data_IF_933470678158
#
_entry.id   IF_933470678158
#
_cell.length_a   1.000
_cell.length_b   1.000
_cell.length_c   1.000
_cell.angle_alpha   90.00
_cell.angle_beta   90.00
_cell.angle_gamma   90.00
#
_symmetry.space_group_name_H-M   'P 1'
#
loop_
_entity.id
_entity.type
_entity.pdbx_description
1 polymer ?
#
# COMPACT_ATOMS: atom_id res chain seq x y z
N UNK A 1 22.22 5.80 14.81
CA UNK A 1 22.31 4.96 13.74
C UNK A 1 22.93 5.83 12.24
N UNK A 2 23.31 5.16 11.40
CA UNK A 2 23.72 5.86 10.47
C UNK A 2 22.49 6.14 9.25
N UNK A 3 22.42 6.95 8.37
CA UNK A 3 21.05 8.05 7.81
C UNK A 3 20.77 6.07 6.95
N UNK A 4 21.61 5.41 6.12
CA UNK A 4 21.41 4.67 5.37
C UNK A 4 20.40 3.47 6.24
N UNK A 5 20.75 3.21 7.57
CA UNK A 5 20.53 2.44 7.96
C UNK A 5 18.73 2.22 7.71
N UNK A 6 18.48 3.37 8.69
CA UNK A 6 17.29 3.74 9.01
C UNK A 6 15.85 3.90 7.90
N UNK A 7 16.73 4.04 6.45
CA UNK A 7 16.41 4.31 5.51
C UNK A 7 15.93 2.49 4.91
N UNK A 8 17.13 2.00 4.92
CA UNK A 8 16.52 0.81 4.60
C UNK A 8 15.55 -0.10 5.42
N UNK A 9 15.65 -0.17 6.63
CA UNK A 9 14.50 -0.75 7.98
C UNK A 9 13.50 -0.01 6.96
N UNK A 10 12.85 1.20 6.97
CA UNK A 10 11.75 1.79 6.79
C UNK A 10 11.29 1.01 5.61
N UNK A 11 12.23 1.08 4.25
CA UNK A 11 11.91 0.77 3.01
C UNK A 11 11.77 -0.52 3.39
N UNK A 12 12.06 -1.71 3.97
CA UNK A 12 12.07 -3.18 4.00
C UNK A 12 10.68 -3.07 5.07
N UNK A 13 10.30 -2.60 5.65
CA UNK A 13 9.31 -2.08 6.62
C UNK A 13 7.75 -2.00 5.95
N UNK A 14 7.97 -0.82 5.20
CA UNK A 14 6.69 -0.67 4.38
C UNK A 14 6.39 -1.25 2.99
N UNK A 15 7.59 -2.11 2.65
CA UNK A 15 7.70 -2.77 1.48
C UNK A 15 6.66 -4.38 2.26
N UNK A 16 7.51 -5.11 3.30
CA UNK A 16 7.21 -6.12 3.99
C UNK A 16 7.53 -6.85 3.23
N UNK A 17 8.17 -7.38 2.40
CA UNK A 17 9.47 -8.12 1.56
C UNK A 17 9.98 -7.00 0.51
N UNK A 18 11.47 -7.60 0.65
CA UNK A 18 12.18 -7.47 -0.80
C UNK A 18 12.69 -8.73 -1.48
N UNK A 19 12.59 -8.96 -2.76
CA UNK A 19 13.29 -9.30 -3.52
C UNK A 19 14.48 -9.21 -4.12
N UNK A 20 15.74 -9.91 -3.94
CA UNK A 20 17.10 -9.80 -4.54
C UNK A 20 18.27 -10.14 -3.61
N UNK A 21 19.57 -10.07 -4.03
CA UNK A 21 20.76 -10.23 -2.81
C UNK A 21 20.55 -9.38 -2.09
N UNK A 22 21.14 -9.98 -1.15
CA UNK A 22 21.34 -9.27 0.57
C UNK A 22 22.24 -8.37 0.28
N UNK A 23 21.47 -6.91 0.72
CA UNK A 23 23.11 -5.76 0.54
C UNK A 23 23.40 -5.68 1.72
N UNK A 24 24.71 -5.22 1.77
CA UNK A 24 25.58 -4.72 3.26
C UNK A 24 24.70 -4.51 4.45
N UNK A 25 23.72 -3.40 4.02
CA UNK A 25 22.38 -3.09 4.81
C UNK A 25 21.35 -3.94 5.39
N UNK A 26 21.10 -4.49 4.62
CA UNK A 26 19.98 -5.90 4.49
C UNK A 26 20.80 -6.60 5.70
N UNK A 27 22.34 -6.93 5.07
CA UNK A 27 22.84 -7.96 6.24
C UNK A 27 23.07 -7.15 7.63
N UNK A 28 23.06 -5.95 7.94
CA UNK A 28 23.62 -5.41 9.34
C UNK A 28 22.36 -5.22 9.81
N UNK A 29 21.04 -5.03 9.45
CA UNK A 29 19.97 -5.19 9.77
C UNK A 29 19.24 -6.86 10.32
N UNK A 30 19.72 -7.75 9.58
CA UNK A 30 19.65 -9.04 10.14
C UNK A 30 19.90 -9.53 11.15
N UNK A 31 21.81 -8.95 11.27
CA UNK A 31 23.04 -9.61 12.14
C UNK A 31 22.03 -8.63 13.61
N UNK A 32 21.26 -7.63 13.86
CA UNK A 32 20.82 -6.78 15.05
C UNK A 32 19.48 -7.49 14.99
N UNK A 33 19.13 -8.56 14.36
CA UNK A 33 17.45 -8.56 14.51
C UNK A 33 16.16 -7.85 14.05
N UNK A 34 16.17 -7.41 13.31
CA UNK A 34 15.51 -6.36 12.45
C UNK A 34 14.89 -6.76 11.23
N UNK A 35 15.38 -7.63 10.63
CA UNK A 35 15.42 -8.50 9.24
C UNK A 35 15.54 -9.80 9.69
N UNK A 36 14.82 -10.61 8.67
CA UNK A 36 15.09 -11.93 8.48
C UNK A 36 15.61 -11.91 6.76
N UNK A 37 16.66 -12.92 6.61
CA UNK A 37 17.12 -12.86 4.65
C UNK A 37 16.92 -14.38 4.92
N UNK A 38 16.47 -14.70 3.65
CA UNK A 38 15.76 -16.29 3.14
C UNK A 38 15.96 -16.39 1.66
N UNK A 39 17.19 -16.94 1.45
CA UNK A 39 17.52 -17.21 -0.12
C UNK A 39 17.55 -15.32 -0.74
N UNK A 40 16.88 -15.35 -1.93
CA UNK A 40 16.62 -14.34 -2.22
C UNK A 40 15.75 -13.01 -1.69
N UNK A 41 15.45 -13.48 -0.36
CA UNK A 41 13.97 -12.47 0.20
C UNK A 41 14.67 -12.10 1.76
N UNK A 42 14.20 -10.79 1.76
CA UNK A 42 14.43 -9.82 2.85
C UNK A 42 13.14 -9.62 3.64
N UNK A 43 12.76 -9.81 4.54
CA UNK A 43 11.06 -9.51 5.17
C UNK A 43 11.68 -8.69 6.77
N UNK A 44 11.09 -7.79 7.07
CA UNK A 44 11.26 -6.94 8.63
C UNK A 44 10.82 -8.46 9.50
N UNK A 45 11.43 -8.61 10.82
CA UNK A 45 11.05 -8.66 11.92
C UNK A 45 10.06 -7.93 12.14
N UNK A 46 8.87 -8.41 13.48
CA UNK A 46 7.87 -7.82 14.03
C UNK A 46 9.02 -6.30 14.96
N UNK A 47 9.98 -6.44 15.28
CA UNK A 47 10.97 -5.91 16.07
C UNK A 47 11.61 -4.83 15.38
N UNK A 48 11.80 -5.14 13.90
CA UNK A 48 12.34 -3.73 12.75
C UNK A 48 11.16 -3.26 12.66
N UNK A 49 10.05 -3.73 12.13
CA UNK A 49 8.66 -3.34 11.63
C UNK A 49 8.55 -2.22 13.20
N UNK A 50 8.22 -2.73 14.29
CA UNK A 50 7.99 -1.58 15.70
C UNK A 50 9.09 -0.46 15.36
N UNK A 51 10.22 -0.52 15.51
CA UNK A 51 11.04 0.64 15.18
C UNK A 51 11.45 1.29 13.86
N UNK A 52 10.95 0.43 13.06
CA UNK A 52 10.71 1.40 11.36
C UNK A 52 9.04 2.41 12.03
N UNK A 53 8.05 1.93 12.56
CA UNK A 53 7.15 2.62 12.72
C UNK A 53 7.63 3.94 13.80
N UNK A 54 8.62 3.16 14.94
CA UNK A 54 9.20 4.72 15.37
C UNK A 54 9.39 5.84 15.17
N UNK A 55 10.35 5.39 14.02
CA UNK A 55 11.20 6.01 13.26
C UNK A 55 10.00 7.03 12.32
N UNK A 56 9.08 6.68 11.79
CA UNK A 56 8.21 7.27 10.73
C UNK A 56 7.31 8.16 11.66
N UNK A 57 6.62 7.82 13.16
CA UNK A 57 5.37 7.95 14.04
C UNK A 57 5.41 9.75 13.88
N UNK A 58 4.18 10.01 13.32
CA UNK A 58 4.00 11.96 13.61
C UNK A 58 4.05 11.82 14.70
N UNK A 59 4.46 13.13 15.59
CA UNK A 59 4.36 13.46 16.93
C UNK A 59 2.79 13.59 17.49
N UNK A 60 2.12 12.78 18.42
CA UNK A 60 1.06 12.88 18.75
C UNK A 60 -0.05 13.95 18.83
N UNK A 61 -1.10 14.48 18.60
CA UNK A 61 -1.40 15.64 18.52
C UNK A 61 -1.04 16.66 17.64
N UNK A 62 -0.12 16.53 17.13
CA UNK A 62 0.42 17.27 15.71
C UNK A 62 -0.68 17.88 14.81
N UNK A 63 0.01 18.71 14.01
CA UNK A 63 -0.96 19.60 13.14
C UNK A 63 -1.19 18.38 12.00
N UNK A 64 0.23 17.93 11.65
CA UNK A 64 0.24 16.79 10.84
C UNK A 64 -0.23 15.72 10.89
N UNK A 65 -0.10 15.38 12.25
CA UNK A 65 -0.87 13.77 12.36
C UNK A 65 -2.10 14.54 12.06
N UNK A 66 -3.01 15.27 12.74
CA UNK A 66 -4.45 15.17 12.75
C UNK A 66 -5.05 15.40 11.21
N UNK A 67 -3.92 16.17 10.24
CA UNK A 67 -4.27 16.43 9.07
C UNK A 67 -3.79 14.63 7.95
N UNK A 68 -3.05 14.14 8.27
CA UNK A 68 -2.71 12.63 7.18
C UNK A 68 -3.99 11.83 8.31
N UNK A 69 -4.49 11.84 9.08
CA UNK A 69 -5.65 11.17 9.60
C UNK A 69 -6.56 11.23 9.02
N UNK A 70 -7.49 12.66 8.64
CA UNK A 70 -8.17 13.14 8.28
C UNK A 70 -8.36 12.56 6.47
N UNK A 71 -6.81 12.71 5.70
CA UNK A 71 -6.74 11.99 4.61
C UNK A 71 -7.29 10.30 4.50
N UNK A 72 -6.27 9.86 5.38
CA UNK A 72 -6.44 8.52 5.58
C UNK A 72 -7.67 8.30 6.01
N UNK A 73 -8.50 8.88 6.80
CA UNK A 73 -10.06 8.25 6.48
C UNK A 73 -10.57 8.52 5.79
N UNK A 74 -10.46 9.65 4.29
CA UNK A 74 -11.12 9.45 3.14
C UNK A 74 -10.62 8.25 2.63
N UNK A 75 -9.15 7.85 2.82
CA UNK A 75 -8.50 6.77 1.81
C UNK A 75 -9.36 5.13 2.35
N UNK A 76 -9.89 5.45 2.99
CA UNK A 76 -10.33 3.93 3.64
C UNK A 76 -11.72 3.16 3.00
N UNK A 77 -12.65 4.17 2.72
CA UNK A 77 -13.65 3.50 1.86
C UNK A 77 -13.24 3.21 0.62
N UNK A 78 -12.14 4.11 -0.02
CA UNK A 78 -11.15 4.06 -1.27
C UNK A 78 -10.64 2.37 -1.12
N UNK A 79 -10.11 2.39 -0.44
CA UNK A 79 -9.42 1.03 0.02
C UNK A 79 -9.82 -0.09 0.10
N UNK A 80 -11.18 -0.23 0.52
CA UNK A 80 -12.57 -0.96 0.66
C UNK A 80 -12.41 -1.54 -1.20
N UNK A 81 -13.19 -0.30 -1.94
CA UNK A 81 -13.02 -0.48 -3.40
C UNK A 81 -12.27 -1.26 -4.18
N UNK A 82 -10.86 -0.71 -3.99
CA UNK A 82 -9.37 -1.29 -4.43
C UNK A 82 -9.36 -3.13 -4.08
N UNK A 83 -9.90 -3.19 -2.87
CA UNK A 83 -9.99 -4.86 -2.64
C UNK A 83 -10.97 -5.30 -3.35
N UNK A 84 -11.96 -4.83 -3.82
CA UNK A 84 -13.35 -5.96 -4.09
C UNK A 84 -12.76 -5.45 -5.71
N UNK A 85 -12.26 -4.43 -6.56
CA UNK A 85 -11.66 -4.67 -7.68
C UNK A 85 -10.57 -5.59 -7.56
N UNK A 86 -9.53 -5.71 -6.86
CA UNK A 86 -8.58 -6.47 -6.86
C UNK A 86 -9.09 -8.25 -6.99
N UNK A 87 -10.09 -8.47 -5.78
CA UNK A 87 -11.06 -9.57 -6.16
C UNK A 87 -11.69 -9.83 -7.40
N UNK A 88 -12.22 -9.05 -7.36
CA UNK A 88 -13.27 -9.52 -8.73
C UNK A 88 -11.83 -9.69 -10.20
N UNK A 89 -11.05 -9.01 -10.55
CA UNK A 89 -9.57 -9.23 -11.13
C UNK A 89 -9.46 -10.88 -10.98
N UNK A 90 -9.22 -11.38 -9.93
CA UNK A 90 -8.33 -12.33 -9.86
C UNK A 90 -9.38 -13.38 -10.10
N UNK A 91 -10.59 -13.52 -9.70
CA UNK A 91 -11.62 -14.53 -9.57
C UNK A 91 -12.90 -13.99 -9.88
N UNK A 92 -13.88 -14.54 -10.53
CA UNK A 92 -15.33 -14.87 -10.75
C UNK A 92 -16.11 -14.22 -9.68
N UNK A 93 -17.50 -14.10 -9.82
CA UNK A 93 -18.20 -13.81 -8.84
C UNK A 93 -19.03 -15.37 -8.53
N UNK A 94 -18.50 -16.09 -9.49
CA UNK A 94 -19.29 -17.58 -8.72
C UNK A 94 -17.39 -18.26 -8.01
N UNK A 95 -16.19 -17.97 -7.98
CA UNK A 95 -14.82 -18.22 -7.32
C UNK A 95 -14.09 -19.05 -8.02
N UNK A 96 -14.53 -19.15 -9.50
CA UNK A 96 -13.76 -19.62 -10.25
C UNK A 96 -12.71 -18.41 -10.53
N UNK A 97 -11.01 -18.79 -10.83
CA UNK A 97 -10.41 -18.07 -11.29
C UNK A 97 -10.67 -17.03 -12.50
N UNK A 98 -10.17 -15.87 -12.51
CA UNK A 98 -10.44 -15.30 -14.17
C UNK A 98 -9.35 -15.49 -14.93
N UNK A 99 -9.37 -16.31 -15.69
CA UNK A 99 -8.11 -16.57 -17.36
C UNK A 99 -8.16 -15.62 -17.94
N UNK A 100 -8.89 -14.13 -17.75
CA UNK A 100 -8.78 -13.10 -18.92
C UNK A 100 -9.21 -13.47 -20.11
N UNK A 101 -10.13 -14.65 -20.49
CA UNK A 101 -10.92 -14.81 -21.42
C UNK A 101 -11.86 -13.78 -22.04
N UNK A 102 -12.76 -13.28 -21.39
CA UNK A 102 -13.79 -12.21 -21.96
C UNK A 102 -12.95 -10.88 -21.48
N UNK A 103 -13.13 -10.23 -22.09
CA UNK A 103 -12.40 -8.55 -22.45
C UNK A 103 -13.28 -7.78 -21.94
N UNK A 104 -14.81 -8.08 -22.05
CA UNK A 104 -15.88 -7.36 -21.71
C UNK A 104 -15.54 -6.89 -20.41
N UNK A 105 -15.46 -8.23 -19.26
CA UNK A 105 -15.36 -8.31 -17.45
C UNK A 105 -13.97 -7.92 -17.38
N UNK A 106 -13.07 -7.85 -17.86
CA UNK A 106 -12.03 -7.68 -17.59
C UNK A 106 -11.87 -5.99 -17.93
N UNK A 107 -12.71 -5.47 -18.70
CA UNK A 107 -12.86 -4.07 -19.00
C UNK A 107 -13.48 -3.28 -17.83
N UNK A 108 -14.31 -4.07 -17.63
CA UNK A 108 -15.37 -3.46 -16.77
C UNK A 108 -14.54 -3.23 -15.26
N UNK A 109 -13.90 -4.30 -14.89
CA UNK A 109 -13.17 -4.83 -13.80
C UNK A 109 -11.94 -3.02 -14.01
N UNK A 110 -11.31 -2.88 -14.66
CA UNK A 110 -11.10 -2.03 -15.68
C UNK A 110 -11.06 -0.51 -15.37
N UNK A 111 -12.74 -0.31 -15.46
CA UNK A 111 -13.20 0.58 -15.44
C UNK A 111 -13.47 1.22 -14.11
N UNK A 112 -13.72 0.18 -12.89
CA UNK A 112 -13.81 0.58 -11.84
C UNK A 112 -12.54 0.79 -11.27
N UNK A 113 -11.16 0.57 -11.73
CA UNK A 113 -10.32 0.63 -11.17
C UNK A 113 -9.82 2.45 -11.37
N UNK A 114 -10.61 3.08 -12.35
CA UNK A 114 -10.44 4.01 -12.97
C UNK A 114 -10.93 4.88 -12.08
N UNK A 115 -12.21 4.80 -11.12
CA UNK A 115 -12.60 4.93 -10.47
C UNK A 115 -12.32 4.99 -9.17
N UNK A 116 -11.51 4.21 -8.73
CA UNK A 116 -10.91 4.44 -7.60
C UNK A 116 -9.23 4.71 -7.56
N UNK A 117 -8.79 4.93 -8.83
CA UNK A 117 -7.75 5.87 -9.49
C UNK A 117 -7.83 7.83 -9.08
N UNK A 118 -9.19 7.69 -9.80
CA UNK A 118 -9.74 9.12 -9.51
C UNK A 118 -9.78 9.60 -8.59
N UNK A 119 -10.35 8.36 -7.80
CA UNK A 119 -10.95 9.04 -6.07
C UNK A 119 -9.69 9.28 -5.20
N UNK A 120 -8.30 8.50 -5.26
CA UNK A 120 -7.14 8.46 -4.78
C UNK A 120 -6.56 9.19 -4.92
N UNK A 121 -6.56 10.19 -6.62
CA UNK A 121 -5.68 11.12 -6.97
C UNK A 121 -5.52 12.47 -5.78
N UNK A 122 -6.69 13.01 -5.74
CA UNK A 122 -6.68 14.36 -4.74
C UNK A 122 -6.39 14.16 -3.48
N UNK A 123 -6.63 12.89 -2.75
CA UNK A 123 -5.73 12.14 -1.33
C UNK A 123 -4.38 12.45 -1.32
N UNK A 124 -3.82 11.84 -2.63
CA UNK A 124 -2.19 11.97 -2.78
C UNK A 124 -1.81 13.18 -2.56
N UNK A 125 -2.41 14.10 -3.90
CA UNK A 125 -2.22 15.27 -3.97
C UNK A 125 -1.83 16.07 -2.70
N UNK A 126 -2.80 16.30 -1.51
CA UNK A 126 -2.71 16.63 -0.70
C UNK A 126 -2.12 16.39 0.50
N UNK A 127 -1.92 14.71 0.11
CA UNK A 127 -0.53 14.19 1.47
C UNK A 127 0.38 14.29 1.56
N UNK A 128 0.73 14.49 -0.36
CA UNK A 128 2.18 14.78 -0.34
C UNK A 128 2.86 15.49 0.17
N UNK A 129 2.49 16.89 0.23
CA UNK A 129 2.76 18.37 1.19
C UNK A 129 3.04 18.14 2.34
N UNK A 130 2.10 17.06 2.73
CA UNK A 130 2.34 17.00 4.90
C UNK A 130 2.77 15.53 4.97
N UNK A 131 2.92 14.32 3.90
CA UNK A 131 3.75 13.73 4.39
C UNK A 131 4.69 12.98 2.98
N UNK A 132 5.76 14.25 2.97
CA UNK A 132 6.84 14.31 1.99
C UNK A 132 7.10 12.90 1.21
N UNK A 133 7.28 11.89 1.54
CA UNK A 133 7.78 10.52 1.91
C UNK A 133 6.42 9.67 0.58
N UNK A 134 5.50 10.48 0.39
CA UNK A 134 3.95 10.12 -0.09
C UNK A 134 3.95 10.21 -1.33
N UNK A 135 5.06 11.58 -1.54
CA UNK A 135 5.01 12.37 -2.75
C UNK A 135 5.53 11.25 -4.17
N UNK A 136 5.91 10.24 -4.03
CA UNK A 136 6.16 9.43 -5.31
C UNK A 136 4.70 8.16 -5.41
N UNK A 137 3.68 8.34 -4.81
CA UNK A 137 2.76 6.76 -5.07
C UNK A 137 2.13 7.30 -6.14
N UNK A 138 1.49 8.39 -6.03
CA UNK A 138 0.83 8.60 -7.64
C UNK A 138 1.13 8.28 -8.82
N UNK A 139 2.52 8.72 -8.96
CA UNK A 139 3.42 8.20 -10.21
C UNK A 139 3.43 7.25 -10.32
N UNK A 140 4.02 6.02 -9.13
CA UNK A 140 4.21 5.04 -9.29
C UNK A 140 2.54 4.02 -9.43
N UNK A 141 1.36 4.64 -9.06
CA UNK A 141 0.18 4.25 -9.47
C UNK A 141 0.00 4.04 -11.24
N UNK A 142 0.31 5.26 -11.28
CA UNK A 142 0.10 6.04 -13.20
C UNK A 142 0.61 4.81 -14.20
N UNK A 143 2.17 5.12 -13.77
CA UNK A 143 2.83 3.49 -14.07
C UNK A 143 3.12 2.47 -14.11
N UNK A 144 2.00 1.87 -13.08
CA UNK A 144 1.35 0.37 -12.96
C UNK A 144 -0.25 0.29 -13.56
N UNK A 145 -0.66 1.19 -14.28
CA UNK A 145 -1.97 1.47 -15.28
C UNK A 145 -1.10 1.60 -17.16
N UNK A 146 -0.26 2.75 -16.93
CA UNK A 146 0.68 2.20 -18.11
C UNK A 146 0.63 1.13 -18.39
N UNK A 147 1.16 0.29 -17.72
CA UNK A 147 1.81 -1.23 -18.30
C UNK A 147 0.46 -1.75 -18.47
N UNK A 148 -0.55 -1.85 -17.07
CA UNK A 148 -2.07 -2.75 -17.60
C UNK A 148 -2.28 -2.41 -18.86
N UNK A 149 -2.53 -0.91 -19.57
CA UNK A 149 -3.03 -0.72 -20.37
C UNK A 149 -2.17 -1.08 -21.36
N UNK A 150 -0.67 -1.68 -21.55
CA UNK A 150 0.19 -2.24 -22.30
C UNK A 150 -0.17 -3.39 -22.57
N UNK A 151 -1.51 -3.92 -22.17
CA UNK A 151 -1.83 -5.64 -21.69
C UNK A 151 -1.08 -6.17 -21.10
N UNK A 152 -0.35 -6.10 -20.31
CA UNK A 152 0.41 -6.90 -19.24
C UNK A 152 -0.21 -6.85 -18.13
N UNK A 153 -1.69 -8.00 -17.57
CA UNK A 153 -2.64 -8.06 -16.90
C UNK A 153 -2.22 -8.39 -15.42
N UNK A 154 -0.78 -8.59 -15.74
CA UNK A 154 -0.27 -8.91 -14.00
C UNK A 154 -0.05 -7.36 -13.52
N UNK A 155 -0.17 -6.27 -13.81
CA UNK A 155 0.15 -5.30 -13.36
C UNK A 155 -1.02 -4.51 -12.32
N UNK A 156 -1.89 -5.30 -12.52
CA UNK A 156 -2.97 -5.16 -11.56
C UNK A 156 -2.47 -5.44 -10.19
N UNK A 157 -2.48 -6.84 -10.00
CA UNK A 157 -2.36 -7.30 -9.10
C UNK A 157 -1.09 -8.22 -8.43
N UNK A 158 -0.05 -8.63 -10.04
CA UNK A 158 0.99 -9.32 -9.18
C UNK A 158 1.49 -8.41 -7.73
N UNK A 159 1.96 -9.57 -7.21
CA UNK A 159 3.27 -9.26 -5.75
C UNK A 159 4.35 -9.29 -6.29
N UNK A 160 5.08 -9.61 -7.33
CA UNK A 160 6.31 -9.72 -7.66
C UNK A 160 7.19 -8.31 -8.37
N UNK A 161 6.31 -7.20 -8.55
CA UNK A 161 6.62 -5.99 -8.67
C UNK A 161 5.78 -4.86 -8.36
N UNK A 162 6.17 -3.55 -8.61
CA UNK A 162 5.21 -2.56 -8.47
C UNK A 162 3.91 -2.58 -9.01
N UNK A 163 2.92 -3.49 -9.39
CA UNK A 163 1.87 -3.58 -9.88
C UNK A 163 0.94 -2.26 -8.97
N UNK A 164 -0.23 -2.36 -9.84
CA UNK A 164 -1.17 -1.29 -8.64
C UNK A 164 -1.08 -1.58 -7.38
N UNK A 165 -1.74 -2.68 -7.11
CA UNK A 165 -2.35 -3.36 -5.88
C UNK A 165 -0.99 -3.59 -5.03
N UNK A 166 0.45 -3.51 -5.44
CA UNK A 166 1.56 -3.85 -4.50
C UNK A 166 1.90 -2.47 -4.45
N UNK A 167 2.00 -1.49 -5.09
CA UNK A 167 1.75 0.40 -4.79
C UNK A 167 0.91 0.19 -3.60
N UNK A 168 -0.28 0.21 -4.33
CA UNK A 168 -1.25 0.73 -2.54
C UNK A 168 -0.92 0.01 -1.41
N UNK A 169 -0.81 -1.13 -1.67
CA UNK A 169 -0.36 -2.06 -0.14
C UNK A 169 1.26 -1.39 0.29
N UNK A 170 1.88 -0.71 -0.13
CA UNK A 170 3.22 -0.33 0.45
C UNK A 170 2.85 1.02 0.84
N UNK A 171 1.50 2.31 0.35
CA UNK A 171 1.07 3.54 0.25
C UNK A 171 0.43 3.31 1.56
N UNK A 172 -0.65 2.39 1.88
CA UNK A 172 -1.73 1.85 3.00
C UNK A 172 -0.93 1.32 4.23
N UNK A 173 0.56 0.66 3.98
CA UNK A 173 1.11 0.39 5.17
C UNK A 173 1.78 1.79 5.69
N UNK A 174 2.39 2.72 4.93
CA UNK A 174 3.45 3.62 5.12
C UNK A 174 2.21 4.79 5.97
N UNK A 175 0.77 4.91 5.70
CA UNK A 175 -0.04 5.15 6.40
C UNK A 175 0.34 5.30 8.19
N UNK A 176 -0.27 3.68 8.33
CA UNK A 176 -0.41 2.62 9.44
C UNK A 176 0.98 3.13 10.46
N UNK A 177 2.25 3.29 9.68
CA UNK A 177 3.63 3.60 10.16
C UNK A 177 3.09 4.47 10.74
N UNK A 178 3.21 5.81 9.58
CA UNK A 178 3.48 7.22 9.93
C UNK A 178 2.35 7.55 11.27
N UNK A 179 1.04 6.89 10.77
CA UNK A 179 -0.20 7.29 12.13
C UNK A 179 -0.12 6.51 13.70
N UNK A 180 0.66 5.54 13.96
CA UNK A 180 0.81 4.27 14.74
C UNK A 180 -0.50 3.53 14.76
N UNK A 181 -1.71 3.14 13.97
CA UNK A 181 -2.61 2.50 13.83
C UNK A 181 -2.20 0.87 13.34
N UNK A 182 -2.63 0.06 14.67
CA UNK A 182 -2.26 -1.07 14.22
C UNK A 182 -3.58 -1.95 12.86
N UNK A 183 -3.54 -3.19 12.46
CA UNK A 183 -4.15 -3.30 11.40
C UNK A 183 -5.41 -3.74 11.93
N UNK A 184 -5.86 -4.05 13.69
CA UNK A 184 -7.36 -4.25 14.00
C UNK A 184 -8.15 -2.75 14.30
N UNK A 185 -7.58 -1.64 14.33
CA UNK A 185 -7.92 -0.48 14.25
C UNK A 185 -7.86 0.12 12.68
N UNK A 186 -7.09 -0.21 12.30
CA UNK A 186 -7.22 -0.29 10.32
C UNK A 186 -8.74 -1.12 9.87
N UNK A 187 -9.14 -1.90 10.51
CA UNK A 187 -10.06 -2.46 9.84
C UNK A 187 -11.76 -2.30 10.49
N UNK A 188 -11.47 -2.06 11.49
CA UNK A 188 -12.87 -1.56 12.24
C UNK A 188 -13.18 -0.25 12.37
N UNK A 189 -12.01 0.65 12.05
CA UNK A 189 -12.13 2.14 11.32
C UNK A 189 -12.92 2.28 10.10
N UNK A 190 -12.01 1.36 8.87
CA UNK A 190 -12.19 0.78 7.82
C UNK A 190 -13.75 0.70 7.70
N UNK A 191 -14.42 -0.36 7.95
CA UNK A 191 -15.36 -0.95 8.51
C UNK A 191 -16.61 -0.15 8.84
N UNK A 192 -16.69 0.71 9.25
CA UNK A 192 -17.16 2.07 9.94
C UNK A 192 -17.76 3.14 8.89
N UNK A 193 -16.25 3.58 8.54
CA UNK A 193 -16.51 4.35 7.70
C UNK A 193 -17.40 4.24 6.07
N UNK A 194 -17.32 2.27 5.75
CA UNK A 194 -17.86 2.40 4.96
C UNK A 194 -19.13 1.75 5.47
N UNK A 195 -19.36 1.69 6.32
CA UNK A 195 -21.24 1.83 6.49
C UNK A 195 -21.87 3.50 6.73
N UNK A 196 -21.24 4.20 7.13
CA UNK A 196 -21.56 5.53 7.25
C UNK A 196 -21.61 6.15 5.77
N UNK A 197 -20.97 5.91 4.72
CA UNK A 197 -21.01 6.00 3.17
C UNK A 197 -22.26 5.42 2.38
N UNK A 198 -22.85 4.27 2.99
CA UNK A 198 -24.12 3.16 2.37
C UNK A 198 -25.05 3.77 3.22
N UNK A 199 -25.04 4.45 4.04
CA UNK A 199 -26.53 5.26 4.91
C UNK A 199 -26.65 6.73 4.27
N UNK A 200 -25.67 7.28 4.01
CA UNK A 200 -25.57 8.45 3.36
C UNK A 200 -25.87 9.16 1.61
N UNK A 201 -26.31 7.68 1.39
CA UNK A 201 -26.40 7.25 -0.64
C UNK A 201 -28.21 6.79 -0.82
#
# INVERSE_FOLDING_TARGET
>A
MAEDFAAELVELAVRGMRRGPATPQLEALAAQGFAVLKGPLAMPTPRGTELAGEMLRLPSGSAEEQRVRALYETFLPINRRLRDVCTAWQCHPDGSANDHSDAAYDAAVRDDLDDVHEAVAPVLRRLAPVLPRTGGYLTRLEAALERLDDGDHSWLASPMFDSYHTVWMHLHQELLLALGVSRAEDAELEERLVAETRDAG
#
